data_IF_705141776539
#
_entry.id   IF_705141776539
#
_cell.length_a   1.000
_cell.length_b   1.000
_cell.length_c   1.000
_cell.angle_alpha   90.00
_cell.angle_beta   90.00
_cell.angle_gamma   90.00
#
_symmetry.space_group_name_H-M   'P 1'
#
loop_
_entity.id
_entity.type
_entity.pdbx_description
1 polymer ?
#
# COMPACT_ATOMS: atom_id res chain seq x y z
N UNK A 1 -25.73 1.22 9.21
CA UNK A 1 -25.07 1.23 7.91
C UNK A 1 -23.53 1.38 7.92
N UNK A 2 -23.14 1.35 9.54
CA UNK A 2 -21.72 1.18 9.69
C UNK A 2 -20.80 0.39 9.33
N UNK A 3 -21.32 -1.29 9.57
CA UNK A 3 -20.23 -2.61 9.50
C UNK A 3 -19.95 -2.34 8.10
N UNK A 4 -20.75 -2.16 6.99
CA UNK A 4 -20.53 -2.17 5.51
C UNK A 4 -19.29 -1.69 5.08
N UNK A 5 -19.44 0.03 5.90
CA UNK A 5 -18.12 0.73 5.26
C UNK A 5 -16.48 0.77 6.12
N UNK A 6 -16.66 -0.34 7.20
CA UNK A 6 -15.41 -0.46 7.93
C UNK A 6 -14.39 -1.98 7.04
N UNK A 7 -15.59 -3.04 7.21
CA UNK A 7 -15.03 -4.01 6.51
C UNK A 7 -14.56 -3.68 4.62
N UNK A 8 -15.24 -2.50 4.13
CA UNK A 8 -14.50 -2.34 2.95
C UNK A 8 -13.46 -1.29 3.04
N UNK A 9 -13.30 -0.32 3.67
CA UNK A 9 -12.05 -0.03 4.10
C UNK A 9 -10.94 -0.87 4.60
N UNK A 10 -11.03 -1.96 5.54
CA UNK A 10 -10.12 -3.22 5.75
C UNK A 10 -9.62 -3.31 4.73
N UNK A 11 -10.49 -4.12 3.41
CA UNK A 11 -10.24 -4.80 2.55
C UNK A 11 -9.50 -4.01 1.82
N UNK A 12 -9.77 -2.71 1.12
CA UNK A 12 -9.30 -2.17 0.47
C UNK A 12 -7.46 -1.60 1.36
N UNK A 13 -7.60 -1.26 2.37
CA UNK A 13 -5.96 -1.27 3.08
C UNK A 13 -5.03 -2.41 3.19
N UNK A 14 -5.72 -3.59 2.79
CA UNK A 14 -5.19 -4.94 2.77
C UNK A 14 -4.57 -4.94 1.45
N UNK A 15 -5.41 -4.94 0.58
CA UNK A 15 -4.54 -4.54 -0.66
C UNK A 15 -3.20 -4.08 -0.69
N UNK A 16 -3.60 -2.80 -0.59
CA UNK A 16 -2.37 -1.39 -0.89
C UNK A 16 -1.26 -2.41 0.77
N UNK A 17 -1.58 -2.67 1.65
CA UNK A 17 -0.58 -3.33 2.82
C UNK A 17 0.58 -4.38 1.77
N UNK A 18 -0.80 -5.74 1.25
CA UNK A 18 0.17 -6.57 0.76
C UNK A 18 1.02 -6.47 -0.75
N UNK A 19 1.19 -5.34 -1.20
CA UNK A 19 1.84 -4.30 -2.33
C UNK A 19 3.02 -4.11 -1.79
N UNK A 20 3.35 -3.64 -0.68
CA UNK A 20 4.49 -3.03 0.07
C UNK A 20 5.14 -4.30 0.07
N UNK A 21 4.89 -5.26 0.74
CA UNK A 21 5.96 -6.86 0.59
C UNK A 21 6.36 -7.13 -0.40
N UNK A 22 5.38 -7.25 -1.68
CA UNK A 22 5.84 -7.06 -2.92
C UNK A 22 6.41 -6.33 -3.84
N UNK A 23 6.33 -5.18 -3.28
CA UNK A 23 7.41 -4.11 -3.83
C UNK A 23 9.13 -4.42 -3.66
N UNK A 24 9.72 -4.77 -5.01
CA UNK A 24 10.97 -4.59 -4.92
C UNK A 24 11.95 -3.44 -5.02
N UNK A 25 12.72 -3.42 -5.92
CA UNK A 25 14.19 -2.45 -5.90
C UNK A 25 13.32 -1.46 -7.20
N UNK A 26 12.82 -1.78 -8.23
CA UNK A 26 12.44 -1.17 -9.50
C UNK A 26 10.96 -0.92 -9.36
N UNK A 27 10.74 0.01 -9.76
CA UNK A 27 9.27 0.66 -10.87
C UNK A 27 8.52 -0.33 -10.81
N UNK A 28 7.39 -0.39 -10.48
CA UNK A 28 6.56 -1.62 -11.69
C UNK A 28 5.07 -0.62 -11.48
N UNK A 29 4.56 -1.43 -12.69
CA UNK A 29 2.94 -1.05 -12.90
C UNK A 29 2.09 -1.70 -12.10
N UNK A 30 1.48 -0.46 -11.23
CA UNK A 30 0.59 -1.29 -10.15
C UNK A 30 -0.91 -2.05 -11.04
N UNK A 31 -1.27 -3.03 -10.31
CA UNK A 31 -2.33 -4.03 -11.15
C UNK A 31 -3.80 -3.01 -10.86
N UNK A 32 -4.85 -4.02 -11.46
CA UNK A 32 -6.45 -3.37 -10.95
C UNK A 32 -6.62 -3.15 -9.99
N UNK A 33 -6.18 -4.04 -8.86
CA UNK A 33 -6.69 -4.09 -7.46
C UNK A 33 -5.97 -3.15 -6.76
N UNK A 34 -4.88 -2.98 -6.82
CA UNK A 34 -4.58 -1.38 -6.85
C UNK A 34 -5.07 -0.29 -6.28
N UNK A 35 -5.35 0.24 -8.33
CA UNK A 35 -6.43 1.25 -8.63
C UNK A 35 -7.87 0.70 -7.88
N UNK A 36 -8.07 -0.01 -8.00
CA UNK A 36 -9.75 -0.07 -6.79
C UNK A 36 -9.35 0.11 -5.95
N UNK A 37 -8.47 -0.31 -5.33
CA UNK A 37 -8.36 -0.18 -3.67
C UNK A 37 -8.20 1.44 -3.19
N UNK A 38 -7.30 1.99 -3.88
CA UNK A 38 -7.28 3.59 -3.82
C UNK A 38 -8.09 4.13 -4.21
N UNK A 39 -8.89 3.96 -5.57
CA UNK A 39 -10.09 4.88 -5.79
C UNK A 39 -11.21 4.48 -4.64
N UNK A 40 -11.30 3.26 -4.34
CA UNK A 40 -12.42 3.11 -2.87
C UNK A 40 -12.16 3.77 -1.66
N UNK A 41 -10.86 4.04 -1.66
CA UNK A 41 -10.38 4.59 -0.15
C UNK A 41 -10.62 6.38 -0.18
N UNK A 42 -10.44 6.51 -1.75
CA UNK A 42 -10.55 7.66 -2.17
C UNK A 42 -12.30 8.52 -1.77
N UNK A 43 -12.83 7.68 -2.77
CA UNK A 43 -14.69 7.55 -2.29
C UNK A 43 -14.90 7.96 -0.46
N UNK A 44 -14.10 6.85 0.06
CA UNK A 44 -14.65 7.32 1.37
C UNK A 44 -13.70 8.02 2.25
N UNK A 45 -12.78 8.82 1.68
CA UNK A 45 -11.90 10.15 2.33
C UNK A 45 -13.03 11.24 2.36
N UNK A 46 -12.04 12.52 2.72
CA UNK A 46 -12.23 13.82 2.77
C UNK A 46 -12.26 14.83 1.67
N UNK A 47 -11.86 13.54 0.22
CA UNK A 47 -11.45 15.04 -1.11
C UNK A 47 -10.22 14.76 -1.33
N UNK A 48 -9.31 15.04 -0.64
CA UNK A 48 -7.69 15.55 -0.59
C UNK A 48 -7.27 13.99 -1.58
N UNK A 49 -6.77 14.17 -2.97
CA UNK A 49 -6.22 13.59 -3.44
C UNK A 49 -4.57 13.19 -3.27
N UNK A 50 -4.00 13.92 -3.17
CA UNK A 50 -2.26 13.74 -2.28
C UNK A 50 -1.71 12.55 -2.02
N UNK A 51 -2.21 11.90 -0.82
CA UNK A 51 -1.64 10.77 -0.24
C UNK A 51 -2.33 9.30 -1.02
N UNK A 52 -2.97 9.78 -1.91
CA UNK A 52 -3.18 8.34 -2.97
C UNK A 52 -2.76 8.45 -4.63
N UNK A 53 -2.20 9.34 -4.81
CA UNK A 53 -1.34 10.03 -6.17
C UNK A 53 0.05 9.78 -5.59
N UNK A 54 0.49 9.94 -4.98
CA UNK A 54 1.44 9.80 -4.07
C UNK A 54 2.33 8.46 -3.55
N UNK A 55 0.88 7.39 -3.22
CA UNK A 55 1.25 6.28 -2.66
C UNK A 55 1.30 5.31 -4.30
N UNK A 56 0.34 5.95 -5.12
CA UNK A 56 0.26 5.35 -6.57
C UNK A 56 1.92 5.81 -7.67
N UNK A 57 2.34 6.97 -7.44
CA UNK A 57 3.55 6.97 -8.29
C UNK A 57 4.86 6.59 -7.44
N UNK A 58 4.86 6.44 -6.11
CA UNK A 58 6.19 5.73 -4.91
C UNK A 58 5.97 4.39 -5.75
N UNK A 59 4.98 3.70 -6.36
CA UNK A 59 5.33 2.32 -7.02
C UNK A 59 5.93 2.11 -8.27
N UNK A 60 5.48 3.30 -9.16
CA UNK A 60 5.86 3.28 -10.65
C UNK A 60 6.89 4.51 -10.91
N UNK A 61 7.19 5.30 -10.24
CA UNK A 61 8.24 5.96 -10.34
C UNK A 61 9.66 5.78 -10.12
N UNK A 62 10.66 5.89 -10.95
CA UNK A 62 11.91 5.38 -11.12
C UNK A 62 12.52 6.04 -9.45
N UNK A 63 13.20 5.34 -9.05
CA UNK A 63 14.01 5.96 -8.00
C UNK A 63 15.70 6.24 -8.61
N UNK A 64 15.64 7.01 -9.82
CA UNK A 64 17.19 7.06 -10.19
C UNK A 64 17.95 8.28 -8.95
N UNK A 65 17.77 8.50 -8.32
CA UNK A 65 18.70 9.40 -7.28
C UNK A 65 19.40 8.18 -5.99
N UNK A 66 19.13 6.82 -6.02
CA UNK A 66 19.49 5.72 -5.25
C UNK A 66 20.01 4.71 -6.57
N UNK A 67 21.47 4.58 -6.15
CA UNK A 67 22.18 3.84 -7.20
C UNK A 67 21.69 2.31 -6.81
N UNK A 68 21.85 2.11 -5.32
CA UNK A 68 21.61 0.47 -4.86
C UNK A 68 20.32 0.16 -4.60
N UNK A 69 20.41 -1.17 -5.27
CA UNK A 69 18.76 -2.05 -5.04
C UNK A 69 18.68 -1.98 -4.02
N UNK A 70 19.13 -1.99 -2.70
CA UNK A 70 18.39 -2.43 -1.37
C UNK A 70 18.49 -1.08 -0.94
N UNK A 71 18.77 0.10 -1.64
CA UNK A 71 18.48 1.47 -1.15
C UNK A 71 17.19 1.74 -1.91
N UNK A 72 16.85 0.99 -2.65
CA UNK A 72 16.00 1.46 -3.36
C UNK A 72 14.78 0.75 -2.81
N UNK A 73 15.12 -0.32 -2.32
CA UNK A 73 13.58 -1.05 -2.06
C UNK A 73 13.25 -0.49 -0.41
N UNK A 74 13.94 -0.08 0.44
CA UNK A 74 13.92 0.34 1.35
C UNK A 74 13.63 1.44 1.36
N UNK A 75 14.25 2.23 0.23
CA UNK A 75 13.06 3.93 0.45
C UNK A 75 11.57 3.64 -0.43
N UNK A 76 11.50 2.79 -1.24
CA UNK A 76 9.85 2.54 -1.39
C UNK A 76 9.08 1.75 -0.69
N UNK A 77 9.69 0.88 0.17
CA UNK A 77 9.11 0.70 0.58
C UNK A 77 8.72 1.62 2.37
N UNK A 78 9.69 2.91 2.76
CA UNK A 78 9.69 3.51 3.51
C UNK A 78 8.51 4.45 3.07
N UNK A 79 8.72 4.94 1.56
CA UNK A 79 7.69 5.73 1.02
C UNK A 79 5.88 4.97 0.69
N UNK A 80 5.72 4.05 0.74
CA UNK A 80 4.87 3.35 0.45
C UNK A 80 3.83 2.99 2.26
N UNK A 81 4.74 2.73 2.94
CA UNK A 81 4.38 2.80 4.60
C UNK A 81 4.08 4.47 4.86
N UNK A 82 4.64 5.12 4.53
CA UNK A 82 3.97 6.74 4.45
C UNK A 82 3.20 7.03 4.41
N UNK A 83 2.92 6.61 3.00
CA UNK A 83 1.56 7.27 2.03
C UNK A 83 0.54 6.13 2.51
N UNK A 84 0.52 5.10 2.82
CA UNK A 84 -0.45 4.60 3.79
C UNK A 84 -1.13 4.65 5.30
N UNK A 85 0.07 5.33 5.75
CA UNK A 85 -0.21 5.78 7.07
C UNK A 85 -1.23 7.00 6.74
N UNK A 86 -0.69 7.85 5.86
CA UNK A 86 -1.67 9.42 5.70
C UNK A 86 -3.25 8.49 5.13
N UNK A 87 -3.39 7.64 3.99
CA UNK A 87 -4.25 7.36 3.19
C UNK A 87 -5.34 6.74 4.52
N UNK A 88 -4.92 6.06 5.71
CA UNK A 88 -5.81 5.09 7.18
C UNK A 88 -6.47 6.58 7.33
N UNK A 89 -5.21 7.58 7.67
CA UNK A 89 -5.69 8.78 8.70
C UNK A 89 -7.24 9.44 8.02
N UNK A 90 -7.05 9.17 6.57
CA UNK A 90 -7.84 10.01 5.86
C UNK A 90 -9.57 9.26 5.62
N UNK A 91 -9.12 7.98 6.01
CA UNK A 91 -10.42 6.94 5.69
C UNK A 91 -11.01 7.09 7.57
N UNK A 92 -10.61 8.02 8.05
CA UNK A 92 -10.70 7.87 9.43
C UNK A 92 -10.40 6.48 10.34
N UNK A 93 -8.92 6.10 10.33
CA UNK A 93 -8.49 4.76 10.50
C UNK A 93 -6.66 5.10 11.25
N UNK A 94 -6.75 4.42 12.33
CA UNK A 94 -5.13 4.77 12.59
C UNK A 94 -4.33 3.37 12.39
N UNK A 95 -3.43 3.24 11.71
CA UNK A 95 -2.36 2.35 11.06
C UNK A 95 -1.57 1.95 12.47
N UNK A 96 -2.37 1.16 13.97
CA UNK A 96 -1.53 0.72 14.85
C UNK A 96 -0.98 -0.17 14.36
N UNK A 97 -0.08 -0.86 15.57
CA UNK A 97 -0.14 -2.42 15.08
C UNK A 97 -0.79 -3.82 14.88
N UNK A 98 -2.08 -3.64 15.84
CA UNK A 98 -2.68 -4.44 16.00
C UNK A 98 -3.58 -4.05 14.03
N UNK A 99 -3.72 -3.28 13.94
CA UNK A 99 -4.39 -2.99 12.56
C UNK A 99 -3.46 -3.73 11.87
N UNK A 100 -1.92 -2.90 11.40
CA UNK A 100 -0.91 -3.46 10.72
C UNK A 100 -1.02 -5.35 10.68
N UNK A 101 -0.88 -5.76 11.78
CA UNK A 101 -1.41 -7.39 12.02
C UNK A 101 -2.04 -8.27 11.52
N UNK A 102 -3.47 -7.10 11.64
CA UNK A 102 -4.86 -7.62 11.17
C UNK A 102 -4.76 -8.04 9.10
N UNK A 103 -3.96 -6.68 8.88
CA UNK A 103 -4.12 -6.66 7.58
C UNK A 103 -3.19 -7.52 6.97
N UNK A 104 -1.88 -8.35 7.46
CA UNK A 104 -1.14 -9.20 7.08
C UNK A 104 -1.30 -10.52 7.03
N UNK A 105 -2.86 -10.87 7.60
CA UNK A 105 -3.45 -11.99 7.76
C UNK A 105 -3.99 -13.08 6.52
N UNK A 106 -4.23 -11.50 5.63
CA UNK A 106 -4.64 -12.65 4.25
C UNK A 106 -3.22 -12.32 3.40
N UNK A 107 -2.30 -12.36 3.96
CA UNK A 107 -1.01 -12.57 3.00
C UNK A 107 -1.14 -13.29 1.59
N UNK A 108 -0.58 -14.04 0.70
CA UNK A 108 -0.27 -15.12 0.05
C UNK A 108 1.28 -15.43 0.73
N UNK A 109 1.37 -16.91 0.97
CA UNK A 109 2.60 -17.24 1.63
C UNK A 109 3.73 -16.52 0.65
N UNK A 110 4.75 -16.08 1.21
CA UNK A 110 5.74 -15.58 -0.04
C UNK A 110 6.27 -16.93 -0.87
N UNK A 111 6.54 -17.05 -1.97
CA UNK A 111 6.45 -17.95 -2.67
C UNK A 111 8.19 -18.38 -2.36
N UNK A 112 8.60 -18.94 -1.80
CA UNK A 112 9.88 -19.62 -1.71
C UNK A 112 10.70 -19.31 -2.93
N UNK A 113 11.37 -18.93 -2.98
CA UNK A 113 12.13 -18.77 -4.24
C UNK A 113 12.69 -20.12 -4.69
N UNK A 114 12.59 -20.96 -4.77
CA UNK A 114 13.20 -22.50 -5.14
C UNK A 114 14.40 -21.61 -6.40
N UNK A 115 15.24 -21.76 -6.11
CA UNK A 115 16.92 -21.52 -6.83
C UNK A 115 16.81 -22.45 -7.51
N UNK A 116 16.88 -22.86 -8.80
CA UNK A 116 17.03 -23.30 -10.30
C UNK A 116 18.54 -23.13 -9.99
#
# INVERSE_FOLDING_TARGET
MRLRSTRLRWLALAVLYNVIDDTGPDAFEPGLDVRLALAVLFAMSDGDREPFDDYWNGLRDPLDYCDRDGEREYVRHTRARTNLTGIARRVGLHLTWQLMASLGKGRKPKRDSVSD
#
